data_IF_498121239005
#
_entry.id   IF_498121239005
#
_cell.length_a   1.000
_cell.length_b   1.000
_cell.length_c   1.000
_cell.angle_alpha   90.00
_cell.angle_beta   90.00
_cell.angle_gamma   90.00
#
_symmetry.space_group_name_H-M   'P 1'
#
loop_
_entity.id
_entity.type
_entity.pdbx_description
1 polymer ?
#
# COMPACT_ATOMS: atom_id res chain seq x y z
N UNK A 1 24.51 12.14 17.58
CA UNK A 1 24.81 10.39 17.86
C UNK A 1 24.61 9.98 16.18
N UNK A 2 26.04 9.25 15.86
CA UNK A 2 25.63 8.13 14.77
C UNK A 2 24.49 7.64 14.34
N UNK A 3 23.54 7.44 13.66
CA UNK A 3 22.30 6.38 13.50
C UNK A 3 23.10 5.44 13.59
N UNK A 4 22.95 3.76 14.32
CA UNK A 4 23.75 2.78 14.46
C UNK A 4 23.09 2.24 12.60
N UNK A 5 24.10 1.76 12.11
CA UNK A 5 23.61 1.12 11.04
C UNK A 5 23.86 -0.39 10.64
N UNK A 6 22.53 -0.97 10.09
CA UNK A 6 23.24 -2.08 10.51
C UNK A 6 23.13 -3.12 8.96
N UNK A 7 23.90 -4.48 8.26
CA UNK A 7 24.10 -4.64 7.53
C UNK A 7 22.88 -5.79 6.84
N UNK A 8 22.60 -5.47 5.41
CA UNK A 8 22.10 -6.51 4.74
C UNK A 8 23.21 -7.56 4.74
N UNK A 9 22.93 -9.07 4.42
CA UNK A 9 23.12 -9.86 4.41
C UNK A 9 23.90 -10.12 2.65
N UNK A 10 23.64 -9.26 2.01
CA UNK A 10 24.99 -8.48 1.01
C UNK A 10 26.15 -7.51 0.97
N UNK A 11 26.00 -6.92 2.42
CA UNK A 11 27.20 -6.04 3.11
C UNK A 11 26.53 -4.87 2.57
N UNK A 12 25.36 -4.28 2.49
CA UNK A 12 24.80 -2.59 2.29
C UNK A 12 23.87 -2.33 3.43
N UNK A 13 24.95 -1.05 3.77
CA UNK A 13 23.93 -0.48 5.17
C UNK A 13 22.60 -0.05 5.10
N UNK A 14 22.20 -0.35 6.38
CA UNK A 14 20.24 -0.11 5.91
C UNK A 14 20.45 0.94 7.53
N UNK A 15 19.30 1.70 7.35
CA UNK A 15 19.19 2.82 8.62
C UNK A 15 18.01 1.63 9.78
N UNK A 16 16.99 0.47 9.19
CA UNK A 16 16.29 0.56 9.84
C UNK A 16 15.72 -0.51 8.95
N UNK A 17 15.19 -2.11 9.94
CA UNK A 17 14.05 -3.00 9.47
C UNK A 17 12.74 -3.24 9.85
N UNK A 18 11.59 -2.50 9.43
CA UNK A 18 10.25 -2.66 9.99
C UNK A 18 9.49 -3.97 9.23
N UNK A 19 8.87 -3.42 9.41
CA UNK A 19 7.87 -5.39 9.57
C UNK A 19 8.14 -6.50 9.96
N UNK A 20 9.08 -6.68 10.78
CA UNK A 20 10.06 -7.96 11.47
C UNK A 20 8.90 -8.50 12.06
N UNK A 21 7.62 -8.04 13.30
CA UNK A 21 6.65 -8.39 13.77
C UNK A 21 6.39 -9.09 12.64
N UNK A 22 5.66 -11.28 12.57
CA UNK A 22 5.36 -11.57 11.60
C UNK A 22 3.53 -11.37 11.64
N UNK A 23 3.55 -9.52 11.21
CA UNK A 23 2.14 -9.05 10.80
C UNK A 23 2.18 -8.67 9.33
N UNK A 24 3.46 -7.99 8.74
CA UNK A 24 3.19 -8.25 7.82
C UNK A 24 3.73 -9.32 6.63
N UNK A 25 2.92 -9.97 5.86
CA UNK A 25 3.05 -10.98 4.83
C UNK A 25 2.63 -10.54 3.52
N UNK A 26 3.42 -10.59 2.72
CA UNK A 26 3.53 -10.58 1.35
C UNK A 26 3.01 -9.11 0.60
N UNK A 27 3.78 -8.11 1.17
CA UNK A 27 3.91 -6.59 0.73
C UNK A 27 3.93 -6.66 -0.96
N UNK A 28 3.23 -6.17 -1.24
CA UNK A 28 3.29 -5.82 -2.95
C UNK A 28 3.85 -4.14 -3.06
N UNK A 29 3.22 -3.22 -2.51
CA UNK A 29 3.59 -1.69 -2.72
C UNK A 29 3.40 -0.94 -1.27
N UNK A 30 4.09 0.11 -1.46
CA UNK A 30 4.51 0.68 0.08
C UNK A 30 4.32 2.30 -0.33
N UNK A 31 3.26 3.20 0.61
CA UNK A 31 2.67 4.73 0.77
C UNK A 31 3.59 5.16 1.86
N UNK A 32 3.45 6.34 1.71
CA UNK A 32 4.00 7.06 3.37
C UNK A 32 2.78 8.15 3.68
N UNK A 33 1.79 8.07 4.49
CA UNK A 33 1.19 9.06 5.22
C UNK A 33 1.87 10.03 6.62
N UNK A 34 0.91 10.85 6.59
CA UNK A 34 1.37 11.84 7.81
C UNK A 34 1.74 11.21 9.36
N UNK A 35 2.23 11.81 10.03
CA UNK A 35 2.30 11.53 10.93
C UNK A 35 3.72 10.22 11.63
N UNK A 36 4.07 10.02 10.22
CA UNK A 36 5.12 8.70 10.31
C UNK A 36 4.04 7.50 9.78
N UNK A 37 3.17 7.33 9.39
CA UNK A 37 2.32 6.44 9.13
C UNK A 37 3.25 5.96 7.97
N UNK A 38 2.93 4.37 7.45
CA UNK A 38 3.56 3.73 6.80
C UNK A 38 2.47 2.89 6.30
N UNK A 39 2.05 2.74 4.69
CA UNK A 39 0.75 1.93 4.75
C UNK A 39 1.37 0.93 3.40
N UNK A 40 1.44 -0.07 3.83
CA UNK A 40 1.71 -1.29 3.23
C UNK A 40 0.56 -2.23 2.69
N UNK A 41 0.35 -1.96 1.16
CA UNK A 41 -0.34 -3.21 0.35
C UNK A 41 0.20 -4.47 0.83
N UNK A 42 -0.42 -5.56 1.24
CA UNK A 42 -0.48 -6.93 1.04
C UNK A 42 -1.15 -7.25 0.47
N UNK A 43 -0.81 -8.74 -0.10
CA UNK A 43 -1.47 -9.53 -1.06
C UNK A 43 -0.95 -11.20 -0.38
N UNK A 44 -2.20 -11.58 -0.43
CA UNK A 44 -2.08 -13.34 0.19
C UNK A 44 -1.93 -13.51 1.80
N UNK A 45 -1.13 -14.42 2.00
CA UNK A 45 -0.51 -14.94 3.03
C UNK A 45 -1.48 -14.45 4.36
N UNK A 46 -1.21 -13.36 5.14
CA UNK A 46 -2.20 -13.81 6.48
C UNK A 46 -3.59 -12.48 5.99
N UNK A 47 -3.75 -11.82 4.62
CA UNK A 47 -4.39 -11.10 3.95
C UNK A 47 -3.96 -10.05 2.68
N UNK A 48 -5.41 -9.29 1.99
CA UNK A 48 -5.18 -8.98 0.92
C UNK A 48 -5.52 -7.53 1.27
N UNK A 49 -5.20 -6.80 1.97
CA UNK A 49 -5.36 -5.32 2.64
C UNK A 49 -4.46 -4.65 2.89
N UNK A 50 -4.63 -2.97 3.01
CA UNK A 50 -3.26 -2.46 3.38
C UNK A 50 -3.45 -2.14 5.08
N UNK A 51 -1.70 -2.88 5.42
CA UNK A 51 -1.30 -2.99 6.75
C UNK A 51 -0.51 -1.62 7.36
N UNK A 52 -1.23 -0.97 8.47
CA UNK A 52 -0.14 0.37 8.13
C UNK A 52 0.54 0.48 9.68
N UNK A 53 1.41 0.83 9.22
CA UNK A 53 2.91 1.27 10.51
C UNK A 53 3.17 1.99 10.33
N UNK A 54 4.09 2.47 12.05
CA UNK A 54 5.04 3.59 11.78
C UNK A 54 6.25 3.44 11.82
N UNK A 55 6.84 4.38 12.10
CA UNK A 55 8.63 4.44 12.14
C UNK A 55 9.37 3.56 13.30
N UNK A 56 8.07 3.41 14.54
CA UNK A 56 8.74 2.48 15.30
C UNK A 56 8.38 1.13 15.67
N UNK A 57 7.88 0.48 13.92
CA UNK A 57 7.56 -0.57 14.24
C UNK A 57 6.10 -1.46 14.80
N UNK A 58 5.39 0.23 15.37
CA UNK A 58 4.32 -0.54 15.91
C UNK A 58 3.19 -1.04 14.64
N UNK A 59 2.60 -1.86 15.00
CA UNK A 59 1.21 -1.89 13.98
C UNK A 59 -0.17 -1.14 14.22
N UNK A 60 -0.19 -0.47 13.54
CA UNK A 60 -1.71 0.60 13.79
C UNK A 60 -2.85 -0.10 13.52
N UNK A 61 -2.83 -1.25 12.54
CA UNK A 61 -3.81 -2.21 12.38
C UNK A 61 -3.55 -1.85 10.44
N UNK A 62 -4.81 -2.18 10.22
CA UNK A 62 -5.13 -3.16 8.89
C UNK A 62 -6.36 -1.95 8.45
N UNK A 63 -6.68 -1.67 7.13
CA UNK A 63 -7.96 -1.27 6.16
C UNK A 63 -7.95 -1.72 5.07
N UNK A 64 -9.17 -1.74 4.51
CA UNK A 64 -9.78 -2.70 2.95
C UNK A 64 -9.87 -4.35 3.56
N UNK A 65 -9.53 -4.71 4.66
CA UNK A 65 -10.13 -6.46 4.99
C UNK A 65 -11.23 -6.50 4.14
N UNK A 66 -11.29 -7.41 3.14
CA UNK A 66 -11.79 -8.12 1.63
C UNK A 66 -12.68 -7.12 0.49
N UNK A 67 -11.73 -5.86 0.70
CA UNK A 67 -12.15 -4.90 -0.01
C UNK A 67 -11.29 -5.05 -2.01
N UNK A 68 -10.31 -6.21 -1.87
CA UNK A 68 -9.40 -6.51 -2.80
C UNK A 68 -9.39 -7.94 -3.48
N UNK A 69 -8.89 -7.95 -4.30
CA UNK A 69 -8.92 -9.53 -5.21
C UNK A 69 -7.33 -9.50 -5.61
N UNK A 70 -7.40 -8.98 -6.25
CA UNK A 70 -5.49 -8.56 -6.73
C UNK A 70 -5.12 -7.46 -6.90
N UNK A 71 -4.89 -6.94 -5.88
CA UNK A 71 -4.34 -5.26 -5.36
C UNK A 71 -2.73 -5.08 -6.18
N UNK A 72 -2.27 -4.67 -7.11
CA UNK A 72 -1.08 -4.33 -7.55
C UNK A 72 0.15 -2.91 -7.52
N UNK A 73 -1.24 -2.19 -7.05
CA UNK A 73 -0.29 -0.46 -6.33
C UNK A 73 -1.35 0.20 -5.44
N UNK A 74 -0.44 1.10 -4.53
CA UNK A 74 -0.90 1.98 -3.87
C UNK A 74 -0.49 3.41 -3.87
N UNK A 75 -0.74 4.30 -3.98
CA UNK A 75 -0.53 5.54 -3.49
C UNK A 75 -1.19 5.95 -2.45
N UNK A 76 -0.23 7.24 -2.06
CA UNK A 76 -1.21 7.86 -1.16
C UNK A 76 -1.12 9.69 -1.45
N UNK A 77 -2.16 9.93 -1.22
CA UNK A 77 -2.19 11.77 -1.41
C UNK A 77 -1.89 12.50 -0.12
N UNK A 78 -1.82 13.70 -0.41
CA UNK A 78 -1.39 14.82 0.59
C UNK A 78 -2.87 15.26 1.18
N UNK A 79 -3.94 14.26 0.92
CA UNK A 79 -5.33 14.29 1.90
C UNK A 79 -5.12 13.28 2.70
N UNK A 80 -4.22 12.75 2.63
CA UNK A 80 -4.49 10.80 3.51
C UNK A 80 -4.88 9.79 2.67
N UNK A 81 -5.63 10.20 1.44
CA UNK A 81 -6.10 9.29 1.13
C UNK A 81 -5.57 8.75 0.25
N UNK A 82 -5.97 7.00 -0.13
CA UNK A 82 -5.17 6.03 -0.73
C UNK A 82 -5.72 5.65 -2.30
N UNK A 83 -4.78 5.16 -2.99
CA UNK A 83 -5.67 4.84 -4.63
C UNK A 83 -5.09 3.21 -4.46
N UNK A 84 -6.21 2.80 -4.71
CA UNK A 84 -5.29 1.17 -4.88
C UNK A 84 -5.84 1.02 -6.19
N UNK A 85 -4.43 0.07 -7.04
CA UNK A 85 -5.24 -0.77 -8.28
C UNK A 85 -5.45 -1.95 -8.15
N UNK A 86 -6.73 -2.86 -8.42
CA UNK A 86 -7.11 -4.19 -8.12
C UNK A 86 -6.74 -4.73 -9.66
N UNK A 87 -5.90 -5.52 -9.86
CA UNK A 87 -6.01 -6.30 -11.32
C UNK A 87 -7.36 -7.20 -11.63
N UNK A 88 -8.00 -7.96 -10.33
CA UNK A 88 -8.58 -8.57 -10.48
C UNK A 88 -10.03 -8.30 -10.73
N UNK A 89 -10.11 -6.97 -10.18
CA UNK A 89 -11.24 -5.91 -10.15
C UNK A 89 -11.46 -4.92 -11.55
N UNK A 90 -10.53 -5.47 -12.42
CA UNK A 90 -9.98 -3.89 -13.29
C UNK A 90 -10.52 -2.48 -13.00
N UNK A 91 -10.33 -2.09 -11.75
CA UNK A 91 -10.97 -0.84 -11.38
C UNK A 91 -9.65 -0.01 -10.27
N UNK A 92 -9.56 0.98 -9.88
CA UNK A 92 -9.16 1.97 -9.16
C UNK A 92 -10.21 1.94 -7.91
N UNK A 93 -9.64 2.12 -6.51
CA UNK A 93 -10.44 2.03 -5.67
C UNK A 93 -9.74 2.92 -4.64
N UNK A 94 -10.77 4.34 -4.35
CA UNK A 94 -9.97 5.76 -3.20
C UNK A 94 -10.56 5.01 -2.30
N UNK A 95 -9.82 5.09 -1.43
CA UNK A 95 -10.41 5.34 0.49
C UNK A 95 -9.66 5.89 0.82
N UNK A 96 -10.79 6.77 2.57
CA UNK A 96 -9.63 6.99 3.22
C UNK A 96 -8.71 6.32 4.29
N UNK A 97 -7.84 7.38 5.26
CA UNK A 97 -6.97 6.44 6.03
C UNK A 97 -7.79 5.82 6.81
N UNK A 98 -9.04 5.97 7.31
CA UNK A 98 -9.86 5.05 8.07
C UNK A 98 -10.44 3.49 7.77
N UNK A 99 -9.95 3.59 6.39
CA UNK A 99 -10.26 2.25 5.81
C UNK A 99 -12.13 2.69 4.61
N UNK A 100 -12.42 3.67 4.94
CA UNK A 100 -13.89 3.66 4.07
C UNK A 100 -13.53 4.28 2.88
N UNK A 101 -14.45 3.89 1.92
CA UNK A 101 -14.12 3.38 0.53
C UNK A 101 -15.04 4.83 0.09
N UNK A 102 -14.24 5.67 -0.48
CA UNK A 102 -14.95 6.96 -1.17
C UNK A 102 -15.90 7.00 -2.31
N UNK A 103 -14.19 6.61 -3.36
CA UNK A 103 -14.81 6.20 -5.03
C UNK A 103 -14.17 4.42 -5.19
N UNK A 104 -14.68 4.19 -6.14
CA UNK A 104 -14.56 3.10 -7.11
C UNK A 104 -14.58 3.81 -8.42
N UNK A 105 -13.48 3.55 -9.69
CA UNK A 105 -13.77 3.61 -10.70
C UNK A 105 -12.99 2.57 -11.50
N UNK A 106 -13.05 2.24 -12.30
CA UNK A 106 -12.98 1.22 -13.78
C UNK A 106 -13.77 -0.04 -14.06
N UNK A 107 -13.85 -0.62 -14.79
CA UNK A 107 -14.46 -1.72 -15.31
C UNK A 107 -13.98 -2.42 -16.36
N UNK A 108 -13.58 -4.27 -16.72
CA UNK A 108 -13.18 -4.80 -17.51
C UNK A 108 -13.56 -4.15 -18.55
N UNK A 109 -12.34 -3.83 -19.60
CA UNK A 109 -12.87 -3.70 -20.81
C UNK A 109 -11.66 -2.58 -21.74
N UNK A 110 -11.90 -2.10 -22.96
CA UNK A 110 -10.71 -1.16 -23.43
C UNK A 110 -11.60 0.14 -23.63
N UNK A 111 -12.64 0.88 -23.12
CA UNK A 111 -13.26 1.78 -23.87
C UNK A 111 -12.81 2.83 -22.60
N UNK A 112 -13.14 4.26 -22.89
CA UNK A 112 -12.86 5.45 -21.96
C UNK A 112 -12.72 4.70 -20.70
N UNK A 113 -12.12 5.10 -19.36
CA UNK A 113 -12.36 4.59 -17.98
C UNK A 113 -12.81 3.34 -17.78
N UNK A 114 -12.31 2.02 -18.90
CA UNK A 114 -12.43 1.11 -18.83
C UNK A 114 -10.65 0.36 -18.47
N UNK A 115 -10.35 -0.40 -17.85
CA UNK A 115 -9.13 -1.29 -17.27
C UNK A 115 -9.30 -2.74 -17.82
N UNK A 116 -8.32 -3.00 -18.21
CA UNK A 116 -7.84 -4.37 -18.45
C UNK A 116 -6.57 -4.62 -17.30
N UNK A 117 -6.96 -4.97 -16.35
CA UNK A 117 -6.05 -5.56 -15.34
C UNK A 117 -5.09 -4.60 -14.83
N UNK A 118 -5.56 -3.24 -14.32
CA UNK A 118 -4.55 -2.36 -13.98
C UNK A 118 -3.35 -2.67 -13.03
N UNK A 119 -2.43 -2.00 -13.66
CA UNK A 119 -1.20 -2.32 -12.53
C UNK A 119 -0.47 -1.31 -11.89
N UNK A 120 0.30 -0.58 -11.92
CA UNK A 120 1.20 0.47 -11.40
C UNK A 120 0.50 1.87 -11.49
N UNK A 121 0.27 2.63 -10.67
CA UNK A 121 -0.50 4.14 -10.71
C UNK A 121 0.70 5.08 -10.63
N UNK A 122 0.69 6.39 -10.54
CA UNK A 122 1.79 7.53 -10.02
C UNK A 122 0.71 8.49 -10.20
N UNK A 123 1.05 9.67 -9.34
CA UNK A 123 0.71 11.01 -9.40
C UNK A 123 1.71 11.71 -10.20
N UNK A 124 0.89 12.76 -11.56
CA UNK A 124 1.30 13.74 -11.93
C UNK A 124 2.19 14.98 -11.35
N UNK A 125 2.75 15.39 -11.94
CA UNK A 125 3.42 17.04 -10.79
C UNK A 125 2.33 17.62 -11.02
N UNK A 126 1.92 18.11 -11.82
CA UNK A 126 0.83 19.29 -12.24
C UNK A 126 -0.42 19.33 -11.79
#
# INVERSE_FOLDING_TARGET
MAKPFALLRSGFPFEMTMGMRRVTSNPVDIGFGKEGRVHILTRGGLGTEVRVINWDDENLGTRGEGKFTWPASLLVDDDEMLYISDEAKHSVTIMDKDGNIQSTWGEEGSDDGQFNRPSSMTFDSD
#
